data_IF_320248308686
#
_entry.id   IF_320248308686
#
_cell.length_a   1.000
_cell.length_b   1.000
_cell.length_c   1.000
_cell.angle_alpha   90.00
_cell.angle_beta   90.00
_cell.angle_gamma   90.00
#
_symmetry.space_group_name_H-M   'P 1'
#
loop_
_entity.id
_entity.type
_entity.pdbx_description
1 polymer ?
#
# COMPACT_ATOMS: atom_id res chain seq x y z
N UNK A 1 -32.45 -62.26 -1.30
CA UNK A 1 -32.66 -60.86 -0.69
C UNK A 1 -31.44 -59.79 -0.37
N UNK A 2 -30.82 -60.21 -1.13
CA UNK A 2 -29.73 -58.86 -1.52
C UNK A 2 -29.54 -58.00 -2.35
N UNK A 3 -30.62 -57.90 -3.34
CA UNK A 3 -30.43 -57.04 -4.73
C UNK A 3 -30.97 -55.40 -3.94
N UNK A 4 -32.12 -55.65 -3.09
CA UNK A 4 -32.66 -54.74 -2.87
C UNK A 4 -32.43 -53.65 -1.97
N UNK A 5 -30.73 -54.41 -1.13
CA UNK A 5 -29.67 -53.20 -0.15
C UNK A 5 -28.77 -52.68 -1.11
N UNK A 6 -28.61 -53.26 -2.69
CA UNK A 6 -27.93 -52.48 -3.63
C UNK A 6 -28.47 -51.27 -4.32
N UNK A 7 -29.56 -51.43 -4.79
CA UNK A 7 -30.67 -50.63 -5.09
C UNK A 7 -30.94 -49.64 -4.09
N UNK A 8 -31.07 -49.34 -2.74
CA UNK A 8 -31.23 -48.14 -1.56
C UNK A 8 -30.17 -47.43 -1.77
N UNK A 9 -28.99 -48.67 -1.38
CA UNK A 9 -27.49 -47.72 -1.08
C UNK A 9 -27.15 -46.80 -2.49
N UNK A 10 -27.48 -47.22 -3.89
CA UNK A 10 -27.75 -46.29 -4.35
C UNK A 10 -28.36 -45.07 -4.79
N UNK A 11 -29.45 -45.29 -4.43
CA UNK A 11 -30.49 -44.17 -3.96
C UNK A 11 -30.56 -42.95 -3.44
N UNK A 12 -29.96 -43.80 -1.57
CA UNK A 12 -29.45 -42.97 -0.71
C UNK A 12 -27.85 -41.81 -1.01
N UNK A 13 -27.01 -42.91 -1.57
CA UNK A 13 -25.92 -41.96 -2.05
C UNK A 13 -26.25 -40.91 -3.24
N UNK A 14 -27.28 -40.97 -4.43
CA UNK A 14 -27.78 -39.66 -5.05
C UNK A 14 -28.83 -38.94 -3.98
N UNK A 15 -29.12 -38.57 -3.10
CA UNK A 15 -29.67 -37.54 -2.59
C UNK A 15 -28.44 -36.82 -1.87
N UNK A 16 -27.01 -37.72 -0.87
CA UNK A 16 -25.97 -37.03 -0.89
C UNK A 16 -25.30 -35.73 -1.64
N UNK A 17 -25.03 -36.49 -2.87
CA UNK A 17 -24.06 -35.86 -3.60
C UNK A 17 -24.77 -34.78 -4.82
N UNK A 18 -26.15 -34.38 -4.50
CA UNK A 18 -27.02 -33.55 -5.13
C UNK A 18 -27.28 -32.50 -4.29
N UNK A 19 -27.43 -32.73 -2.71
CA UNK A 19 -27.25 -31.59 -2.49
C UNK A 19 -25.48 -30.74 -2.19
N UNK A 20 -24.68 -31.73 -2.48
CA UNK A 20 -23.91 -30.43 -2.37
C UNK A 20 -23.28 -30.02 -3.46
N UNK A 21 -24.30 -30.36 -4.82
CA UNK A 21 -24.08 -29.58 -6.30
C UNK A 21 -25.04 -28.28 -6.01
N UNK A 22 -26.34 -28.53 -5.47
CA UNK A 22 -27.10 -27.54 -5.51
C UNK A 22 -27.29 -26.48 -4.92
N UNK A 23 -26.35 -26.16 -3.39
CA UNK A 23 -26.86 -25.28 -2.55
C UNK A 23 -26.27 -23.85 -2.73
N UNK A 24 -27.22 -22.46 -2.87
CA UNK A 24 -27.48 -21.50 -4.00
C UNK A 24 -26.95 -20.66 -2.95
N UNK A 25 -27.05 -21.25 -1.49
CA UNK A 25 -26.98 -20.13 -0.11
C UNK A 25 -25.39 -20.02 0.22
N UNK A 26 -24.74 -20.66 -0.25
CA UNK A 26 -23.02 -20.39 0.36
C UNK A 26 -22.78 -19.78 -1.00
N UNK A 27 -23.04 -20.20 -2.10
CA UNK A 27 -22.48 -19.04 -2.97
C UNK A 27 -22.64 -18.05 -3.15
N UNK A 28 -24.04 -17.28 -2.42
CA UNK A 28 -24.82 -15.94 -2.10
C UNK A 28 -24.27 -15.58 -1.41
N UNK A 29 -23.87 -16.26 0.06
CA UNK A 29 -23.10 -15.33 0.99
C UNK A 29 -21.76 -15.21 0.54
N UNK A 30 -21.46 -15.82 0.02
CA UNK A 30 -19.62 -15.37 -0.80
C UNK A 30 -19.56 -14.08 -1.16
N UNK A 31 -19.79 -13.97 -2.34
CA UNK A 31 -20.77 -12.88 -3.28
C UNK A 31 -21.46 -11.86 -2.77
N UNK A 32 -22.10 -11.86 -1.32
CA UNK A 32 -22.53 -11.06 -0.49
C UNK A 32 -21.04 -10.25 -0.09
N UNK A 33 -20.17 -11.35 0.64
CA UNK A 33 -19.16 -10.73 1.17
C UNK A 33 -17.95 -10.01 0.75
N UNK A 34 -17.90 -10.60 -0.91
CA UNK A 34 -16.99 -10.19 -1.65
C UNK A 34 -17.50 -8.80 -1.78
N UNK A 35 -18.82 -8.22 -1.63
CA UNK A 35 -19.28 -7.07 -1.66
C UNK A 35 -19.42 -6.12 -0.96
N UNK A 36 -19.48 -6.72 0.16
CA UNK A 36 -19.07 -6.30 1.19
C UNK A 36 -17.89 -5.88 1.84
N UNK A 37 -16.65 -6.58 1.23
CA UNK A 37 -15.05 -6.34 1.26
C UNK A 37 -14.93 -5.46 0.19
N UNK A 38 -15.23 -5.35 -0.84
CA UNK A 38 -15.38 -3.86 -2.19
C UNK A 38 -15.67 -2.78 -2.18
N UNK A 39 -16.81 -2.80 -1.16
CA UNK A 39 -17.57 -1.13 -0.52
C UNK A 39 -16.75 -1.05 0.38
N UNK A 40 -16.20 -1.58 1.34
CA UNK A 40 -15.26 -1.17 2.16
C UNK A 40 -13.72 -0.59 1.65
N UNK A 41 -13.40 -1.27 0.52
CA UNK A 41 -12.02 -0.86 0.21
C UNK A 41 -12.25 0.46 -0.79
N UNK A 42 -13.39 0.59 -1.56
CA UNK A 42 -14.10 1.52 -1.96
C UNK A 42 -13.99 2.77 -1.33
N UNK A 43 -14.25 2.62 0.05
CA UNK A 43 -14.37 3.85 1.28
C UNK A 43 -13.31 4.03 2.07
N UNK A 44 -12.67 3.16 2.09
CA UNK A 44 -11.04 3.03 2.39
C UNK A 44 -10.14 4.11 1.40
N UNK A 45 -10.12 3.74 0.31
CA UNK A 45 -9.59 4.52 -0.75
C UNK A 45 -9.78 5.63 -0.87
N UNK A 46 -11.45 6.24 -0.59
CA UNK A 46 -12.07 7.69 -0.87
C UNK A 46 -11.23 8.40 0.51
N UNK A 47 -11.03 7.89 1.79
CA UNK A 47 -10.43 8.24 2.75
C UNK A 47 -9.23 8.82 2.36
N UNK A 48 -8.40 7.69 2.62
CA UNK A 48 -6.87 8.04 2.08
C UNK A 48 -6.92 9.06 0.79
N UNK A 49 -7.57 8.97 -0.49
CA UNK A 49 -7.71 10.15 -1.33
C UNK A 49 -7.75 11.56 -0.73
N UNK A 50 -9.28 11.78 0.06
CA UNK A 50 -9.26 12.93 0.49
C UNK A 50 -8.47 13.58 1.85
N UNK A 51 -7.65 12.10 2.79
CA UNK A 51 -6.32 12.29 3.22
C UNK A 51 -5.01 13.27 2.23
N UNK A 52 -5.07 13.02 1.33
CA UNK A 52 -4.16 13.10 0.19
C UNK A 52 -4.36 14.66 -0.15
N UNK A 53 -5.31 14.71 -0.72
CA UNK A 53 -5.99 16.22 -1.07
C UNK A 53 -5.78 17.07 0.07
N UNK A 54 -5.65 16.75 1.28
CA UNK A 54 -5.78 17.89 2.36
C UNK A 54 -4.03 18.02 2.70
N UNK A 55 -3.26 17.09 2.17
CA UNK A 55 -1.60 16.97 2.34
C UNK A 55 -1.05 18.53 1.33
N UNK A 56 -1.44 17.79 -0.10
CA UNK A 56 -0.94 18.35 -1.43
C UNK A 56 -1.63 19.96 -1.18
N UNK A 57 -0.65 21.02 -1.13
CA UNK A 57 -1.27 21.99 -1.35
C UNK A 57 -1.62 22.42 -2.87
N UNK A 58 -3.22 22.71 -3.10
CA UNK A 58 -4.15 22.74 -4.32
C UNK A 58 -4.53 21.59 -4.14
N UNK A 59 -4.12 20.34 -3.59
CA UNK A 59 -4.92 18.93 -3.81
C UNK A 59 -6.46 19.11 -3.87
N UNK A 60 -7.43 19.98 -3.06
CA UNK A 60 -8.36 20.08 -2.44
C UNK A 60 -9.25 20.09 -4.25
N UNK A 61 -8.98 21.34 -5.42
CA UNK A 61 -9.24 21.26 -6.63
C UNK A 61 -9.47 20.08 -7.30
N UNK A 62 -8.18 19.61 -7.49
CA UNK A 62 -8.04 18.32 -8.02
C UNK A 62 -9.26 17.30 -7.79
N UNK A 63 -10.43 17.07 -8.24
CA UNK A 63 -11.57 16.01 -8.38
C UNK A 63 -11.08 14.79 -8.83
N UNK A 64 -10.00 14.60 -9.68
CA UNK A 64 -9.54 13.35 -10.81
C UNK A 64 -8.26 12.91 -9.62
N UNK A 65 -8.42 11.42 -9.54
CA UNK A 65 -7.31 10.87 -8.76
C UNK A 65 -6.15 10.77 -9.44
N UNK A 66 -6.00 10.53 -10.80
CA UNK A 66 -4.56 10.61 -11.70
C UNK A 66 -3.97 11.67 -11.33
N UNK A 67 -4.95 13.16 -11.82
CA UNK A 67 -4.19 14.56 -11.70
C UNK A 67 -3.59 14.41 -10.53
N UNK A 68 -4.58 14.41 -9.32
CA UNK A 68 -4.06 14.45 -7.55
C UNK A 68 -2.28 13.10 -7.70
N UNK A 69 -2.66 12.33 -8.23
CA UNK A 69 -1.06 11.60 -8.48
C UNK A 69 -0.10 12.05 -9.07
N UNK A 70 0.01 12.84 -9.88
CA UNK A 70 0.86 13.25 -11.16
C UNK A 70 1.41 14.45 -9.74
N UNK A 71 0.24 15.64 -9.15
CA UNK A 71 0.77 16.74 -8.78
C UNK A 71 1.38 16.34 -7.75
N UNK A 72 1.01 15.20 -6.81
CA UNK A 72 1.53 14.67 -5.49
C UNK A 72 2.68 14.40 -5.68
N UNK A 73 3.89 13.74 -7.32
CA UNK A 73 4.73 13.52 -7.94
C UNK A 73 5.72 14.69 -7.71
N UNK A 74 5.16 15.19 -8.31
CA UNK A 74 6.14 16.90 -8.30
C UNK A 74 6.17 17.19 -7.16
N UNK A 75 5.10 17.41 -5.91
CA UNK A 75 5.20 18.09 -4.99
C UNK A 75 6.42 16.84 -4.42
N UNK A 76 6.27 15.87 -3.98
CA UNK A 76 7.41 14.92 -3.71
C UNK A 76 8.57 15.46 -4.49
N UNK A 77 8.74 15.30 -5.44
CA UNK A 77 9.94 15.77 -5.99
C UNK A 77 10.61 17.25 -5.54
N UNK A 78 9.48 18.08 -5.40
CA UNK A 78 10.26 19.57 -4.78
C UNK A 78 10.46 19.86 -3.72
N UNK A 79 9.95 18.98 -2.65
CA UNK A 79 9.65 18.63 -1.07
C UNK A 79 11.59 18.61 -1.37
N UNK A 80 11.49 17.19 -1.56
CA UNK A 80 13.01 16.88 -1.62
C UNK A 80 13.84 17.35 -2.27
N UNK A 81 13.71 17.94 -3.40
CA UNK A 81 15.02 18.82 -3.81
C UNK A 81 15.28 20.30 -2.26
N UNK A 82 14.18 20.73 -1.66
CA UNK A 82 14.29 21.68 -0.62
C UNK A 82 15.26 21.35 0.49
N UNK A 83 14.66 20.03 0.84
CA UNK A 83 15.45 19.26 1.91
C UNK A 83 17.13 19.36 1.34
N UNK A 84 17.41 18.76 0.07
CA UNK A 84 18.86 18.56 -0.09
C UNK A 84 19.76 20.01 -0.31
N UNK A 85 18.72 21.00 -0.80
CA UNK A 85 19.55 22.47 -0.72
C UNK A 85 19.90 23.00 0.61
N UNK A 86 18.83 22.99 1.80
CA UNK A 86 18.83 22.99 2.81
C UNK A 86 19.92 22.90 3.74
N UNK A 87 20.59 21.71 3.23
CA UNK A 87 21.08 20.50 3.91
C UNK A 87 22.44 20.86 3.35
N UNK A 88 22.77 21.08 1.39
CA UNK A 88 23.83 21.37 1.00
C UNK A 88 24.56 22.97 1.88
N UNK A 89 23.48 23.53 2.18
CA UNK A 89 23.23 24.94 2.89
C UNK A 89 24.08 25.01 4.67
N UNK A 90 23.81 23.94 5.38
CA UNK A 90 24.06 23.45 6.50
C UNK A 90 25.23 23.12 6.60
N UNK A 91 25.55 22.10 5.90
CA UNK A 91 26.44 21.79 5.92
C UNK A 91 27.84 22.43 5.78
N UNK A 92 27.61 23.54 4.17
CA UNK A 92 28.83 24.38 4.60
C UNK A 92 29.09 25.30 5.64
N UNK A 93 27.65 25.94 6.29
CA UNK A 93 28.20 26.74 7.41
C UNK A 93 28.52 26.20 8.38
N UNK A 94 28.70 24.72 8.96
CA UNK A 94 28.98 23.98 9.91
C UNK A 94 30.61 24.14 9.41
N UNK A 95 31.63 24.18 8.43
CA UNK A 95 32.65 24.39 7.66
C UNK A 95 33.20 25.53 7.99
N UNK A 96 32.64 26.69 8.64
CA UNK A 96 33.27 28.42 8.38
C UNK A 96 34.01 28.48 10.00
N UNK A 97 34.30 27.34 10.95
CA UNK A 97 34.96 27.58 12.27
C UNK A 97 36.50 26.82 12.28
N UNK A 98 36.68 26.68 10.95
CA UNK A 98 38.30 25.69 10.93
C UNK A 98 39.34 25.94 9.89
N UNK A 99 39.07 27.84 9.70
CA UNK A 99 40.51 28.41 9.13
C UNK A 99 41.19 28.60 10.40
N UNK A 100 42.08 28.07 11.10
CA UNK A 100 42.93 28.67 11.76
C UNK A 100 43.71 27.85 12.43
N UNK A 101 45.25 27.28 12.30
CA UNK A 101 46.21 26.63 12.50
C UNK A 101 46.18 25.41 13.58
N UNK A 102 46.72 24.23 12.80
CA UNK A 102 47.51 23.53 13.44
C UNK A 102 48.55 22.76 12.74
N UNK A 103 50.06 23.80 12.82
CA UNK A 103 51.33 23.35 12.53
C UNK A 103 51.83 21.89 13.18
N UNK A 104 52.02 20.51 12.29
CA UNK A 104 52.57 19.94 13.05
C UNK A 104 52.63 18.30 12.06
N UNK A 105 53.33 18.77 11.17
CA UNK A 105 53.92 17.33 10.37
C UNK A 105 55.12 16.92 11.36
N UNK A 106 54.76 15.52 12.12
CA UNK A 106 55.77 15.40 12.73
C UNK A 106 56.36 14.00 12.02
N UNK A 107 57.58 13.86 11.80
CA UNK A 107 57.82 12.70 10.78
C UNK A 107 57.69 11.34 11.46
N UNK A 108 57.62 10.71 10.17
CA UNK A 108 57.92 9.05 9.93
C UNK A 108 59.41 9.06 9.63
N UNK A 109 59.29 7.94 11.19
CA UNK A 109 60.82 7.10 11.01
C UNK A 109 60.94 5.90 11.98
N UNK A 110 60.88 5.13 10.84
CA UNK A 110 61.28 3.39 10.97
C UNK A 110 61.83 3.19 10.31
N UNK A 111 63.01 3.00 10.33
CA UNK A 111 64.50 1.99 9.51
C UNK A 111 65.51 2.34 11.00
#
# INVERSE_FOLDING_TARGET
>A
MELNNRIESSRLMSCSYKMRQLCPKKRRRERQHQQVERRFMRMELRKKLKKLQRLIPGGEELREADNLFVHTADYIMLLRFKVSLLQALTSKSATSSSDRDDCGTYMRSNI
#
